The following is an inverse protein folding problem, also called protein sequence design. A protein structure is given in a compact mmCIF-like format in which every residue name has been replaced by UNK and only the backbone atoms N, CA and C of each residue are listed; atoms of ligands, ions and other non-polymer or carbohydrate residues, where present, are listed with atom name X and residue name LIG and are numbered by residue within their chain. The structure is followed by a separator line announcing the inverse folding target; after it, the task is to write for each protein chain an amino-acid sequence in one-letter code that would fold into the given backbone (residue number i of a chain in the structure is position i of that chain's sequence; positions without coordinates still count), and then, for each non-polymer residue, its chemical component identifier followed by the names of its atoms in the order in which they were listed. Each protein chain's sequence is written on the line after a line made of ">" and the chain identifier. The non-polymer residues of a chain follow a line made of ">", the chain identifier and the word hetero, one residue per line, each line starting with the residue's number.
data_IF_369564381511
#
_entry.id   IF_369564381511
#
_cell.length_a   1.000
_cell.length_b   1.000
_cell.length_c   1.000
_cell.angle_alpha   90.00
_cell.angle_beta   90.00
_cell.angle_gamma   90.00
#
_symmetry.space_group_name_H-M   'P 1'
#
loop_
_entity.id
_entity.type
_entity.pdbx_description
1 polymer ?
#
# COMPACT_ATOMS: atom_id res chain seq x y z
N UNK A 1 4.59 2.26 17.38
CA UNK A 1 5.95 2.99 17.89
C UNK A 1 6.15 2.40 18.82
N UNK A 2 5.69 2.98 19.82
CA UNK A 2 5.77 2.75 21.19
C UNK A 2 5.94 1.67 21.94
N UNK A 3 5.27 0.75 21.50
CA UNK A 3 5.87 -1.01 21.65
C UNK A 3 6.82 -1.47 21.07
N UNK A 4 7.06 -0.93 19.64
CA UNK A 4 8.04 -1.51 19.24
C UNK A 4 9.94 -0.96 19.66
N UNK A 5 9.59 0.29 20.17
CA UNK A 5 10.44 1.21 21.00
C UNK A 5 11.00 0.56 22.23
N UNK A 6 9.22 0.54 23.35
CA UNK A 6 9.53 -0.35 24.37
C UNK A 6 10.47 -1.90 24.60
N UNK A 7 10.03 -2.75 23.48
CA UNK A 7 10.83 -4.03 23.31
C UNK A 7 12.17 -3.69 22.92
N UNK A 8 12.50 -2.51 21.93
CA UNK A 8 14.01 -2.41 22.00
C UNK A 8 14.53 -1.33 22.77
N UNK A 9 14.62 -1.36 23.93
CA UNK A 9 15.09 -0.07 24.67
C UNK A 9 14.94 1.34 24.25
N UNK A 10 14.54 1.73 23.53
CA UNK A 10 14.38 2.90 22.77
C UNK A 10 13.43 3.74 23.18
N UNK A 11 13.68 5.23 23.11
CA UNK A 11 12.73 6.38 22.76
C UNK A 11 12.17 6.25 21.46
N UNK A 12 10.81 6.73 21.48
CA UNK A 12 10.17 6.92 20.45
C UNK A 12 10.92 7.63 19.33
N UNK A 13 11.51 8.69 19.79
CA UNK A 13 12.21 9.69 18.25
C UNK A 13 13.69 8.98 18.59
N UNK A 14 14.22 7.98 18.96
CA UNK A 14 15.34 7.40 18.50
C UNK A 14 14.78 6.46 17.58
N UNK A 15 13.78 5.68 17.76
CA UNK A 15 13.17 4.71 17.08
C UNK A 15 12.96 5.42 16.00
N UNK A 16 12.26 6.37 15.55
CA UNK A 16 11.76 7.23 14.33
C UNK A 16 13.05 7.61 13.63
N UNK A 17 13.98 8.06 14.67
CA UNK A 17 15.47 8.26 13.27
C UNK A 17 15.87 7.36 12.99
N UNK A 18 16.11 5.86 13.59
CA UNK A 18 16.98 4.95 13.37
C UNK A 18 15.77 4.12 11.98
N UNK A 19 14.16 4.52 11.99
CA UNK A 19 13.21 3.67 10.93
C UNK A 19 13.89 4.73 9.93
N UNK A 20 13.72 6.11 9.87
CA UNK A 20 13.96 6.70 8.41
C UNK A 20 15.57 6.80 8.33
N UNK A 21 16.41 6.28 8.97
CA UNK A 21 17.44 6.28 8.23
C UNK A 21 17.94 5.49 7.68
N UNK A 22 16.74 3.76 7.99
CA UNK A 22 17.09 2.70 7.24
C UNK A 22 15.85 3.12 6.03
N UNK A 23 14.98 3.22 6.26
CA UNK A 23 13.93 3.23 5.40
C UNK A 23 13.88 4.82 4.36
N UNK A 24 14.88 5.50 4.59
CA UNK A 24 14.75 6.58 3.97
C UNK A 24 13.28 7.40 4.21
N UNK A 25 12.27 6.92 5.11
CA UNK A 25 11.12 7.79 5.09
C UNK A 25 10.60 7.76 6.79
N UNK A 26 9.92 8.89 6.70
CA UNK A 26 9.07 8.52 7.87
C UNK A 26 7.84 7.03 8.62
N UNK A 27 8.04 6.87 9.36
CA UNK A 27 7.47 5.48 9.45
C UNK A 27 5.94 5.90 9.13
N UNK A 28 5.11 6.91 9.57
CA UNK A 28 3.80 7.27 8.61
C UNK A 28 3.51 6.99 7.52
N UNK A 29 4.75 7.78 7.00
CA UNK A 29 4.61 7.80 5.17
C UNK A 29 5.12 5.92 5.07
N UNK A 30 5.77 5.43 5.95
CA UNK A 30 6.32 4.28 5.26
C UNK A 30 4.52 2.88 5.26
N UNK A 31 4.13 3.23 6.57
CA UNK A 31 3.04 2.79 6.74
C UNK A 31 1.86 2.62 5.75
N UNK A 32 1.59 4.02 5.17
CA UNK A 32 0.61 4.06 4.33
C UNK A 32 0.64 3.65 2.88
N UNK A 33 2.15 3.35 2.50
CA UNK A 33 2.81 2.93 1.41
C UNK A 33 2.91 1.91 1.42
N UNK A 34 2.80 0.66 2.48
CA UNK A 34 2.42 -0.84 3.17
C UNK A 34 0.85 -0.83 2.95
N UNK A 35 0.22 -0.03 3.36
CA UNK A 35 -1.30 -0.27 3.39
C UNK A 35 -1.99 -0.26 1.54
N UNK A 36 -1.60 0.69 1.15
CA UNK A 36 -1.75 1.16 -0.22
C UNK A 36 -1.17 -0.18 -1.03
N UNK A 37 0.12 -0.49 -1.05
CA UNK A 37 0.63 -1.64 -1.59
C UNK A 37 -0.05 -2.44 -1.78
N UNK A 38 -1.03 -3.17 -0.38
CA UNK A 38 -1.60 -4.50 0.34
C UNK A 38 -2.77 -4.38 -0.04
N UNK A 39 -3.76 -3.41 -0.45
CA UNK A 39 -4.93 -3.13 -1.24
C UNK A 39 -4.78 -3.43 -2.58
N UNK A 40 -3.80 -2.58 -3.02
CA UNK A 40 -3.78 -3.15 -4.75
C UNK A 40 -3.64 -4.75 -4.57
N UNK A 41 -2.65 -5.01 -3.63
CA UNK A 41 -2.40 -6.64 -3.98
C UNK A 41 -4.45 -7.62 -3.71
N UNK A 42 -4.37 -7.08 -2.68
CA UNK A 42 -5.71 -7.75 -2.78
C UNK A 42 -7.14 -7.36 -4.14
N UNK A 43 -6.94 -6.08 -4.19
CA UNK A 43 -8.23 -5.97 -5.40
C UNK A 43 -7.27 -6.46 -6.45
N UNK A 44 -6.23 -6.88 -6.72
CA UNK A 44 -5.77 -7.58 -7.86
C UNK A 44 -6.17 -9.03 -7.72
N UNK A 45 -6.04 -9.79 -6.47
CA UNK A 45 -6.04 -10.95 -6.79
C UNK A 45 -7.51 -11.46 -6.36
N UNK A 46 -8.26 -10.66 -5.57
CA UNK A 46 -9.36 -11.04 -4.75
C UNK A 46 -10.25 -10.63 -5.26
N UNK A 47 -10.40 -9.20 -6.01
CA UNK A 47 -11.64 -9.05 -6.71
C UNK A 47 -12.16 -7.92 -6.04
N UNK A 48 -11.49 -7.96 -4.95
CA UNK A 48 -11.77 -6.45 -3.58
C UNK A 48 -12.14 -5.31 -4.56
N UNK A 49 -13.44 -4.48 -4.35
CA UNK A 49 -13.85 -3.64 -4.65
C UNK A 49 -13.26 -2.15 -4.28
N UNK A 50 -13.24 -0.95 -4.72
CA UNK A 50 -12.01 0.38 -3.80
C UNK A 50 -12.78 0.53 -2.81
N UNK A 51 -14.22 0.85 -2.45
CA UNK A 51 -14.82 1.07 -1.08
C UNK A 51 -14.40 -0.42 -0.23
N UNK A 52 -14.58 -1.47 -0.39
CA UNK A 52 -14.00 -2.69 0.91
C UNK A 52 -12.78 -2.27 0.72
N UNK A 53 -11.82 -1.93 0.47
CA UNK A 53 -10.47 -1.84 0.10
C UNK A 53 -10.41 -0.70 0.99
N UNK A 54 -10.80 0.34 0.55
CA UNK A 54 -10.85 1.75 1.49
C UNK A 54 -11.28 1.26 2.74
N UNK A 55 -12.69 0.42 3.38
CA UNK A 55 -12.84 0.54 4.85
C UNK A 55 -12.08 -0.59 5.18
N UNK A 56 -10.96 -1.70 4.24
CA UNK A 56 -10.36 -2.77 5.43
C UNK A 56 -9.15 -1.74 5.56
N UNK A 57 -8.52 -0.50 5.48
CA UNK A 57 -7.68 -0.11 5.65
C UNK A 57 -7.71 0.94 6.54
N UNK A 58 -8.46 1.00 6.91
CA UNK A 58 -9.04 2.26 7.76
C UNK A 58 -9.27 3.76 7.42
N UNK A 59 -9.64 4.23 5.48
CA UNK A 59 -10.29 5.02 5.72
C UNK A 59 -11.43 5.55 5.53
N UNK A 60 -11.81 6.49 5.72
CA UNK A 60 -13.26 7.19 6.05
C UNK A 60 -13.93 7.24 4.58
N UNK A 61 -13.32 7.54 3.61
CA UNK A 61 -13.67 7.56 2.25
C UNK A 61 -13.01 6.88 1.06
N UNK A 62 -13.84 6.47 0.10
CA UNK A 62 -13.15 5.61 -0.85
C UNK A 62 -12.46 7.21 -1.99
N UNK A 63 -12.92 8.25 -1.82
CA UNK A 63 -12.06 9.32 -2.60
C UNK A 63 -11.00 9.55 -1.78
N UNK A 64 -10.94 9.90 -0.55
CA UNK A 64 -9.41 10.00 0.21
C UNK A 64 -8.28 8.80 -0.44
N UNK A 65 -9.06 7.76 -0.16
CA UNK A 65 -8.34 6.21 -0.62
C UNK A 65 -7.65 6.64 -2.13
N UNK A 66 -8.64 6.62 -2.70
CA UNK A 66 -7.83 7.00 -3.92
C UNK A 66 -6.55 8.25 -4.34
N UNK A 67 -7.33 9.09 -4.10
CA UNK A 67 -6.14 10.55 -3.85
C UNK A 67 -4.75 9.97 -3.40
N UNK A 68 -4.85 9.13 -1.85
CA UNK A 68 -3.61 8.52 -1.93
C UNK A 68 -2.79 7.94 -2.42
N UNK A 69 -3.40 6.55 -3.06
CA UNK A 69 -3.33 5.54 -3.86
C UNK A 69 -2.89 6.29 -5.01
N UNK A 70 -3.04 7.06 -5.66
CA UNK A 70 -3.04 7.90 -7.35
C UNK A 70 -1.49 8.46 -7.04
N UNK A 71 -1.24 9.24 -5.76
CA UNK A 71 -0.24 9.49 -5.29
C UNK A 71 0.98 8.77 -5.31
N UNK A 72 0.65 7.76 -5.32
CA UNK A 72 1.71 6.79 -4.79
C UNK A 72 1.95 5.50 -6.35
N UNK A 73 0.84 5.30 -6.94
CA UNK A 73 1.18 4.25 -7.75
C UNK A 73 0.82 5.30 -9.44
N UNK A 74 0.56 6.83 -9.41
CA UNK A 74 0.44 7.51 -10.71
C UNK A 74 -1.33 7.01 -11.26
N UNK A 75 -1.71 6.53 -10.65
CA UNK A 75 -3.33 5.94 -11.65
C UNK A 75 -4.10 5.82 -10.47
N UNK A 76 -5.28 5.93 -10.60
CA UNK A 76 -6.27 5.86 -10.18
C UNK A 76 -6.34 4.08 -9.98
N UNK A 77 -6.97 3.22 -8.88
CA UNK A 77 -7.10 1.99 -8.27
C UNK A 77 -7.55 1.29 -9.36
N UNK A 78 -8.78 1.75 -10.53
CA UNK A 78 -9.35 0.94 -11.01
C UNK A 78 -8.99 0.99 -12.27
N UNK A 79 -8.50 1.85 -12.81
CA UNK A 79 -7.36 1.90 -14.29
C UNK A 79 -6.36 1.10 -14.09
N UNK A 80 -5.29 1.07 -12.59
CA UNK A 80 -4.56 0.33 -12.04
C UNK A 80 -4.45 -1.05 -11.96
N UNK A 81 -5.44 -1.45 -11.78
CA UNK A 81 -5.99 -2.97 -11.76
C UNK A 81 -6.17 -3.38 -13.05
N UNK A 82 -7.09 -2.59 -13.97
CA UNK A 82 -7.11 -3.00 -14.86
C UNK A 82 -6.53 -3.45 -16.06
N UNK A 83 -5.23 -2.27 -15.80
CA UNK A 83 -3.99 -2.37 -16.51
C UNK A 83 -3.24 -3.62 -16.71
N UNK A 84 -3.11 -4.14 -14.86
CA UNK A 84 -2.56 -4.88 -14.61
C UNK A 84 -2.96 -6.08 -14.76
N UNK A 85 -4.45 -6.52 -14.87
CA UNK A 85 -5.24 -7.50 -15.10
C UNK A 85 -4.68 -8.02 -16.64
N UNK A 86 -4.90 -6.93 -17.56
CA UNK A 86 -4.70 -7.15 -19.01
C UNK A 86 -2.83 -7.84 -19.59
N UNK A 87 -1.85 -6.93 -18.44
CA UNK A 87 -0.37 -7.39 -18.59
C UNK A 87 -0.60 -8.95 -18.05
N UNK A 88 -1.15 -9.14 -16.81
CA UNK A 88 -0.92 -10.90 -16.76
C UNK A 88 -1.79 -11.67 -17.60
N UNK A 89 -2.93 -11.47 -18.45
CA UNK A 89 -3.20 -12.17 -19.26
C UNK A 89 -2.42 -11.97 -20.79
N UNK A 90 -1.86 -10.79 -20.99
CA UNK A 90 -0.72 -11.11 -21.99
C UNK A 90 0.32 -12.00 -22.12
N UNK A 91 1.13 -11.93 -20.57
CA UNK A 91 2.25 -12.54 -20.46
C UNK A 91 1.62 -14.25 -19.93
N UNK A 92 0.53 -14.70 -19.92
CA UNK A 92 0.11 -16.16 -19.86
C UNK A 92 0.13 -16.51 -21.61
N UNK A 93 -0.49 -15.59 -23.04
CA UNK A 93 -0.85 -15.55 -23.98
C UNK A 93 0.40 -16.30 -24.39
N UNK A 94 1.47 -15.01 -24.31
CA UNK A 94 2.76 -15.35 -25.20
C UNK A 94 3.81 -16.10 -24.41
N UNK A 95 3.42 -16.31 -22.74
CA UNK A 95 5.00 -17.57 -22.49
C UNK A 95 3.88 -18.70 -22.00
N UNK A 96 3.28 -19.27 -22.88
CA UNK A 96 2.97 -20.43 -22.52
C UNK A 96 3.10 -21.41 -22.06
N UNK A 97 3.12 -22.14 -20.92
CA UNK A 97 3.91 -23.26 -19.77
C UNK A 97 3.20 -24.25 -20.73
#
# INVERSE_FOLDING_TARGET
>A
MEELAKSNNMSVSSLHHKFKEVTTMGTLQYQKELRLREARRLMLRESLDITSAAMAFGYESSSQFSREYKRLFGKSPLRDIRDLRKGFRTDILENGI
#
